data_IF_689940560263
#
_entry.id   IF_689940560263
#
_cell.length_a   1.000
_cell.length_b   1.000
_cell.length_c   1.000
_cell.angle_alpha   90.00
_cell.angle_beta   90.00
_cell.angle_gamma   90.00
#
_symmetry.space_group_name_H-M   'P 1'
#
loop_
_entity.id
_entity.type
_entity.pdbx_description
1 polymer ?
#
# COMPACT_ATOMS: atom_id res chain seq x y z
N UNK A 1 11.99 42.06 0.34
CA UNK A 1 11.82 42.05 1.93
C UNK A 1 11.41 40.32 2.00
N UNK A 2 11.94 39.40 2.10
CA UNK A 2 11.15 38.00 2.44
C UNK A 2 9.99 37.99 3.11
N UNK A 3 9.58 38.85 4.31
CA UNK A 3 8.76 38.90 5.69
C UNK A 3 7.13 39.01 4.31
N UNK A 4 7.23 39.83 3.16
CA UNK A 4 6.37 40.61 2.54
C UNK A 4 6.05 39.87 1.83
N UNK A 5 6.70 39.48 1.78
CA UNK A 5 6.38 37.78 0.39
C UNK A 5 5.80 36.98 0.43
N UNK A 6 5.91 36.12 1.91
CA UNK A 6 5.43 35.33 2.77
C UNK A 6 3.97 35.76 3.09
N UNK A 7 4.29 37.36 3.53
CA UNK A 7 2.99 37.45 4.37
C UNK A 7 1.89 37.71 3.12
N UNK A 8 2.13 38.13 1.94
CA UNK A 8 1.59 38.33 1.25
C UNK A 8 0.63 37.41 0.08
N UNK A 9 1.60 36.00 0.03
CA UNK A 9 1.30 34.65 0.23
C UNK A 9 0.46 34.38 1.28
N UNK A 10 0.34 33.95 2.52
CA UNK A 10 -0.43 34.06 3.22
C UNK A 10 -1.87 34.90 3.19
N UNK A 11 -1.57 35.94 2.69
CA UNK A 11 -3.30 36.69 3.10
C UNK A 11 -3.84 36.33 1.39
N UNK A 12 -3.41 35.95 0.99
CA UNK A 12 -3.76 35.78 -0.50
C UNK A 12 -4.64 34.91 -0.25
N UNK A 13 -3.95 33.59 -0.05
CA UNK A 13 -4.88 32.31 0.46
C UNK A 13 -6.23 32.97 1.24
N UNK A 14 -5.50 33.66 2.69
CA UNK A 14 -6.85 33.91 3.09
C UNK A 14 -8.06 34.93 2.55
N UNK A 15 -7.92 35.81 1.87
CA UNK A 15 -8.62 36.55 0.79
C UNK A 15 -10.00 35.59 0.11
N UNK A 16 -9.28 33.89 -0.09
CA UNK A 16 -10.30 33.18 -0.73
C UNK A 16 -9.92 33.62 -2.28
N UNK A 17 -11.96 33.29 -2.84
CA UNK A 17 -11.88 34.16 -4.05
C UNK A 17 -12.63 34.75 -4.29
N UNK A 18 -13.00 36.04 -3.26
CA UNK A 18 -13.59 37.14 -3.54
C UNK A 18 -12.29 38.00 -4.59
N UNK A 19 -12.66 38.61 -6.14
CA UNK A 19 -11.71 39.60 -6.34
C UNK A 19 -11.93 40.98 -5.61
N UNK A 20 -12.64 41.00 -4.42
CA UNK A 20 -12.08 42.85 -3.54
C UNK A 20 -11.29 41.88 -2.95
N UNK A 21 -11.30 41.09 -2.20
CA UNK A 21 -10.51 40.69 -0.86
C UNK A 21 -8.87 40.34 -1.74
N UNK A 22 -8.41 39.62 -3.30
CA UNK A 22 -7.68 39.62 -3.94
C UNK A 22 -6.85 40.92 -4.00
N UNK A 23 -7.66 41.67 -4.08
CA UNK A 23 -7.14 43.41 -4.78
C UNK A 23 -6.79 43.88 -3.39
N UNK A 24 -7.04 43.82 -2.60
CA UNK A 24 -6.81 44.49 -0.81
C UNK A 24 -5.38 43.66 -0.99
N UNK A 25 -5.07 42.33 -0.92
CA UNK A 25 -4.31 42.21 -0.76
C UNK A 25 -3.08 42.77 -1.76
N UNK A 26 -3.16 42.79 -3.28
CA UNK A 26 -2.55 43.00 -4.35
C UNK A 26 -2.36 44.77 -4.10
N UNK A 27 -3.25 45.78 -3.33
CA UNK A 27 -2.61 46.93 -3.32
C UNK A 27 -1.43 46.90 -2.07
N UNK A 28 -2.21 45.99 -1.13
CA UNK A 28 -0.86 45.43 0.24
C UNK A 28 0.23 45.41 -0.42
N UNK A 29 0.72 44.64 -1.55
CA UNK A 29 1.98 44.63 -1.82
C UNK A 29 2.33 45.20 -2.62
N UNK A 30 1.97 45.80 -3.49
CA UNK A 30 2.07 47.29 -4.40
C UNK A 30 2.68 47.86 -2.94
N UNK A 31 2.20 48.82 -2.28
CA UNK A 31 2.77 49.80 -1.27
C UNK A 31 3.90 49.56 -0.81
N UNK A 32 4.06 47.84 -0.34
CA UNK A 32 4.97 47.41 0.62
C UNK A 32 5.91 47.57 -0.60
N UNK A 33 6.19 46.87 -2.11
CA UNK A 33 7.45 47.15 -3.01
C UNK A 33 7.71 48.69 -3.22
N UNK A 34 7.09 49.50 -3.33
CA UNK A 34 7.21 50.88 -3.52
C UNK A 34 7.69 51.68 -2.56
N UNK A 35 7.07 51.33 -1.17
CA UNK A 35 7.88 52.27 0.16
C UNK A 35 9.16 50.91 0.42
N UNK A 36 9.09 50.18 -0.11
CA UNK A 36 10.16 49.11 0.47
C UNK A 36 11.40 49.81 1.23
N UNK A 37 11.71 50.75 0.80
CA UNK A 37 13.29 51.07 1.15
C UNK A 37 13.15 51.92 2.18
N UNK A 38 11.69 53.03 2.20
CA UNK A 38 11.45 54.12 3.74
C UNK A 38 11.47 53.20 4.90
N UNK A 39 10.61 51.79 4.46
CA UNK A 39 10.15 51.08 5.82
C UNK A 39 10.95 50.24 6.29
N UNK A 40 12.24 49.74 5.42
CA UNK A 40 12.93 48.40 5.92
C UNK A 40 13.87 49.22 5.97
N UNK A 41 14.69 50.19 5.24
CA UNK A 41 16.52 50.29 4.87
C UNK A 41 16.31 51.69 5.83
N UNK A 42 15.78 52.66 5.95
CA UNK A 42 16.12 53.83 6.95
C UNK A 42 15.63 53.87 8.30
N UNK A 43 16.69 53.74 9.08
CA UNK A 43 17.21 53.84 10.45
C UNK A 43 17.38 55.15 10.91
N UNK A 44 16.98 55.21 12.38
CA UNK A 44 17.18 56.12 13.42
C UNK A 44 18.80 57.26 13.29
N UNK A 45 19.96 56.47 12.27
CA UNK A 45 21.13 56.75 12.44
C UNK A 45 21.40 57.56 10.69
N UNK A 46 20.68 57.06 9.87
CA UNK A 46 19.76 57.60 8.60
C UNK A 46 20.02 59.31 8.84
N UNK A 47 21.05 59.30 8.08
CA UNK A 47 21.21 61.48 6.95
C UNK A 47 20.20 61.48 6.03
N UNK A 48 20.44 62.80 5.98
CA UNK A 48 19.87 63.58 4.70
C UNK A 48 19.89 63.04 3.70
N UNK A 49 21.16 62.36 3.31
CA UNK A 49 21.91 62.22 1.42
C UNK A 49 21.03 60.74 1.59
N UNK A 50 20.89 59.63 2.53
CA UNK A 50 20.13 58.40 2.25
C UNK A 50 18.67 58.84 2.56
N UNK A 51 17.80 59.29 3.14
CA UNK A 51 16.46 60.08 2.87
C UNK A 51 16.20 60.53 1.45
N UNK A 52 17.04 61.37 1.28
CA UNK A 52 17.06 62.02 -0.76
C UNK A 52 17.24 60.99 -1.47
N UNK A 53 18.48 59.89 -1.13
CA UNK A 53 18.27 58.86 -2.31
C UNK A 53 16.57 57.96 -2.45
N UNK A 54 16.51 57.41 -0.93
CA UNK A 54 15.45 56.74 -1.14
C UNK A 54 13.78 57.35 -1.57
N UNK A 55 14.08 58.89 -1.08
CA UNK A 55 12.87 59.42 -1.80
C UNK A 55 13.15 59.59 -3.88
N UNK A 56 14.15 59.44 -4.33
CA UNK A 56 14.26 59.20 -5.42
C UNK A 56 14.37 57.77 -6.22
N UNK A 57 14.07 57.27 -5.33
CA UNK A 57 13.67 55.93 -6.18
C UNK A 57 12.42 55.71 -5.69
N UNK A 58 11.79 56.05 -4.86
CA UNK A 58 10.07 56.29 -4.80
C UNK A 58 9.61 57.12 -5.86
N UNK A 59 9.88 58.16 -6.15
CA UNK A 59 9.80 59.12 -7.17
C UNK A 59 9.91 58.27 -8.94
N UNK A 60 10.97 57.37 -9.06
CA UNK A 60 11.07 56.79 -10.41
C UNK A 60 9.89 55.56 -10.31
N UNK A 61 9.97 54.86 -8.59
CA UNK A 61 8.62 53.75 -9.06
C UNK A 61 6.98 54.43 -8.94
N UNK A 62 7.09 55.53 -8.51
CA UNK A 62 5.38 56.19 -8.77
C UNK A 62 5.26 56.69 -10.09
N UNK A 63 6.02 56.71 -11.11
CA UNK A 63 5.97 57.03 -12.24
C UNK A 63 5.44 55.84 -13.03
N UNK A 64 5.81 54.63 -12.48
CA UNK A 64 5.18 53.31 -13.23
C UNK A 64 3.68 53.05 -13.06
N UNK A 65 3.51 53.42 -11.89
CA UNK A 65 2.38 53.32 -11.06
C UNK A 65 1.38 54.81 -10.44
N UNK A 66 0.28 55.44 -11.34
CA UNK A 66 0.10 56.81 -10.97
C UNK A 66 -0.64 56.28 -9.70
N UNK A 67 -1.21 54.77 -9.35
CA UNK A 67 -2.64 55.06 -8.55
C UNK A 67 -1.59 54.61 -6.70
N UNK A 68 -0.49 54.27 -7.41
CA UNK A 68 0.13 53.76 -5.75
C UNK A 68 -0.54 55.01 -4.79
N UNK A 69 -0.61 55.77 -4.47
CA UNK A 69 -0.91 56.58 -3.39
C UNK A 69 -2.19 56.28 -2.89
N UNK A 70 -3.44 55.78 -3.60
CA UNK A 70 -4.59 55.32 -3.59
C UNK A 70 -4.53 53.96 -3.21
N UNK A 71 -3.56 53.06 -3.81
CA UNK A 71 -3.50 51.97 -3.11
C UNK A 71 -2.79 51.84 -1.89
N UNK A 72 -1.92 52.63 -1.19
CA UNK A 72 -1.23 52.76 0.44
C UNK A 72 -2.48 53.33 1.05
N UNK A 73 -3.17 54.15 0.77
CA UNK A 73 -4.67 54.75 1.13
C UNK A 73 -5.89 53.38 1.63
N UNK A 74 -6.11 52.85 0.93
CA UNK A 74 -6.87 51.79 0.58
C UNK A 74 -6.04 50.42 1.53
N UNK A 75 -4.97 50.76 1.31
CA UNK A 75 -4.12 49.40 2.09
C UNK A 75 -4.30 49.70 3.67
N UNK A 76 -4.00 51.46 4.01
CA UNK A 76 -4.28 51.92 5.53
C UNK A 76 -5.82 51.91 5.71
N UNK A 77 -7.42 51.93 4.73
CA UNK A 77 -8.10 51.97 5.31
C UNK A 77 -8.71 50.08 5.67
N UNK A 78 -7.84 49.00 4.96
CA UNK A 78 -8.04 47.83 5.19
C UNK A 78 -7.29 47.50 6.31
N UNK A 79 -6.65 47.76 7.25
CA UNK A 79 -5.60 47.58 8.06
C UNK A 79 -6.28 46.54 9.14
N UNK A 80 -7.12 46.86 9.49
CA UNK A 80 -8.01 46.33 10.60
C UNK A 80 -8.85 44.67 9.75
N UNK A 81 -8.50 45.02 8.62
CA UNK A 81 -9.07 43.16 7.69
C UNK A 81 -7.63 42.24 7.64
N UNK A 82 -6.17 43.33 7.37
CA UNK A 82 -5.13 42.85 7.53
C UNK A 82 -5.01 41.99 9.55
N UNK A 83 -5.20 43.04 10.20
CA UNK A 83 -4.87 42.29 12.10
C UNK A 83 -5.72 41.22 11.58
N UNK A 84 -7.08 41.28 11.62
CA UNK A 84 -7.94 40.02 11.72
C UNK A 84 -7.55 38.63 11.08
N UNK A 85 -7.34 38.77 9.77
CA UNK A 85 -7.02 38.14 8.90
C UNK A 85 -5.92 37.68 9.59
N UNK A 86 -4.71 38.01 10.34
CA UNK A 86 -3.83 37.67 11.39
C UNK A 86 -3.98 37.01 12.17
N UNK A 87 -4.93 37.10 13.22
CA UNK A 87 -5.52 36.98 14.40
C UNK A 87 -6.28 35.66 13.77
N UNK A 88 -7.20 35.63 12.61
CA UNK A 88 -7.70 34.30 12.47
C UNK A 88 -7.38 33.05 11.93
N UNK A 89 -5.93 33.86 11.30
CA UNK A 89 -5.09 32.73 11.13
C UNK A 89 -4.50 31.77 12.00
N UNK A 90 -4.01 32.86 13.11
CA UNK A 90 -2.95 32.30 14.22
C UNK A 90 -4.36 31.32 14.94
N UNK A 91 -5.36 31.50 15.35
CA UNK A 91 -6.68 30.53 15.97
C UNK A 91 -6.69 29.31 14.87
N UNK A 92 -6.87 29.34 14.03
CA UNK A 92 -6.91 28.16 13.12
C UNK A 92 -5.43 27.65 13.39
N UNK A 93 -4.11 28.17 12.95
CA UNK A 93 -2.85 27.66 13.40
C UNK A 93 -3.23 26.68 14.44
N UNK A 94 -3.43 27.44 15.51
CA UNK A 94 -3.16 27.25 17.17
C UNK A 94 -4.44 25.30 17.23
N UNK A 95 -5.55 25.78 16.73
CA UNK A 95 -6.32 24.37 16.54
C UNK A 95 -5.97 23.38 15.57
N UNK A 96 -5.28 23.52 14.23
CA UNK A 96 -5.04 22.85 13.28
C UNK A 96 -3.59 21.96 14.19
N UNK A 97 -2.80 22.49 14.86
CA UNK A 97 -1.66 21.94 15.64
C UNK A 97 -2.25 21.53 16.95
N UNK A 98 -3.20 21.53 17.48
CA UNK A 98 -3.82 21.05 18.88
C UNK A 98 -4.67 19.81 17.86
N UNK A 99 -5.24 19.67 17.52
CA UNK A 99 -5.67 18.21 16.47
C UNK A 99 -4.59 17.33 16.23
N UNK A 100 -3.12 17.85 15.42
CA UNK A 100 -2.16 16.91 15.33
C UNK A 100 -2.14 16.68 16.16
N UNK A 101 -1.32 17.74 17.67
CA UNK A 101 -1.36 16.83 18.41
C UNK A 101 -2.14 15.77 19.05
N UNK A 102 -3.42 15.84 19.12
CA UNK A 102 -4.31 14.62 19.59
C UNK A 102 -3.81 13.63 18.98
N UNK A 103 -4.13 13.75 17.61
CA UNK A 103 -4.00 12.45 16.14
C UNK A 103 -2.47 11.94 16.91
N UNK A 104 -1.05 13.05 17.08
CA UNK A 104 0.05 11.86 17.60
C UNK A 104 -0.02 11.28 18.65
N UNK A 105 -0.58 11.60 19.47
CA UNK A 105 -0.51 10.96 21.03
C UNK A 105 -1.50 9.64 21.25
N UNK A 106 -2.63 9.98 20.04
CA UNK A 106 -3.52 8.80 20.25
C UNK A 106 -4.20 8.43 19.46
N UNK A 107 -3.47 8.55 18.30
CA UNK A 107 -4.18 8.21 16.94
C UNK A 107 -3.36 6.59 16.53
N UNK A 108 -4.28 5.84 15.86
CA UNK A 108 -3.88 4.26 15.76
C UNK A 108 -4.42 4.31 13.98
N UNK A 109 -3.82 4.41 12.96
CA UNK A 109 -3.70 3.82 11.75
C UNK A 109 -3.67 2.25 11.54
N UNK A 110 -5.02 2.02 10.80
CA UNK A 110 -4.73 0.33 11.04
C UNK A 110 -5.19 0.04 9.04
N UNK A 111 -4.09 -0.70 8.86
CA UNK A 111 -4.21 -1.13 7.30
C UNK A 111 -4.36 -2.66 7.13
N UNK A 112 -5.48 -2.87 6.45
CA UNK A 112 -6.18 -3.96 5.86
C UNK A 112 -7.10 -3.98 5.64
N UNK A 113 -7.84 -5.41 4.63
CA UNK A 113 -8.79 -5.64 3.75
C UNK A 113 -10.14 -5.07 4.50
N UNK A 114 -11.02 -3.30 4.15
CA UNK A 114 -12.12 -3.40 4.36
C UNK A 114 -13.10 -3.15 3.36
N UNK A 115 -13.04 -3.54 2.28
CA UNK A 115 -14.15 -3.22 1.29
C UNK A 115 -14.93 -3.91 1.14
N UNK A 116 -15.12 -5.23 1.98
CA UNK A 116 -16.19 -5.63 2.08
C UNK A 116 -16.43 -6.91 3.14
N UNK A 117 -17.61 -6.83 4.20
CA UNK A 117 -17.90 -7.69 5.20
C UNK A 117 -17.92 -8.88 4.93
N UNK A 118 -18.15 -9.93 3.55
CA UNK A 118 -18.35 -11.35 3.00
C UNK A 118 -17.03 -11.51 2.90
N UNK A 119 -16.04 -11.70 3.19
CA UNK A 119 -14.17 -11.94 2.78
C UNK A 119 -14.02 -12.30 1.61
N UNK A 120 -15.06 -11.47 0.73
CA UNK A 120 -14.04 -11.66 -0.63
C UNK A 120 -13.19 -10.40 -1.02
N UNK A 121 -12.31 -10.15 -1.50
CA UNK A 121 -11.22 -8.97 -1.54
C UNK A 121 -11.44 -8.23 -2.71
N UNK A 122 -12.11 -7.01 -2.11
CA UNK A 122 -12.73 -6.16 -3.18
C UNK A 122 -12.66 -4.94 -2.80
N UNK A 123 -10.88 -4.18 -3.22
CA UNK A 123 -10.36 -3.26 -2.36
C UNK A 123 -10.49 -2.34 -3.90
N UNK A 124 -11.10 -1.06 -3.94
CA UNK A 124 -11.00 -0.15 -5.43
C UNK A 124 -10.17 1.33 -5.03
N UNK A 125 -10.37 1.70 -3.95
CA UNK A 125 -9.48 2.93 -3.08
C UNK A 125 -8.84 2.83 -2.17
N UNK A 126 -8.13 3.47 -1.23
CA UNK A 126 -7.21 3.47 -0.16
C UNK A 126 -7.92 4.07 1.19
N UNK A 127 -9.44 4.61 0.96
CA UNK A 127 -10.36 4.47 1.87
C UNK A 127 -10.42 2.96 2.71
N UNK A 128 -10.35 2.12 1.47
CA UNK A 128 -11.23 0.47 1.81
C UNK A 128 -9.79 -0.13 2.38
N UNK A 129 -8.35 0.66 2.55
CA UNK A 129 -7.46 -0.28 3.14
C UNK A 129 -6.68 0.24 4.10
N UNK A 130 -7.26 1.75 4.40
CA UNK A 130 -6.57 2.57 5.47
C UNK A 130 -7.82 3.27 6.70
N UNK A 131 -7.67 2.71 7.72
CA UNK A 131 -8.40 3.57 8.94
C UNK A 131 -7.63 4.15 9.74
N UNK A 132 -8.25 5.77 10.22
CA UNK A 132 -7.59 6.01 11.77
C UNK A 132 -8.77 6.48 12.49
N UNK A 133 -8.36 5.88 13.77
CA UNK A 133 -9.31 6.15 14.68
C UNK A 133 -8.40 6.65 16.37
N UNK A 134 -8.57 7.97 16.63
CA UNK A 134 -7.94 7.95 17.83
C UNK A 134 -8.83 7.35 19.06
N UNK A 135 -8.15 6.41 19.90
CA UNK A 135 -7.81 5.65 21.09
C UNK A 135 -7.58 6.60 22.20
N UNK A 136 -9.10 7.29 22.25
CA UNK A 136 -9.44 7.87 23.35
C UNK A 136 -10.34 6.79 24.71
N UNK A 137 -10.80 7.36 25.73
CA UNK A 137 -11.93 6.78 26.14
C UNK A 137 -13.65 6.53 25.70
N UNK A 138 -13.57 6.96 24.37
CA UNK A 138 -14.58 6.90 23.33
C UNK A 138 -13.65 7.11 22.01
N UNK A 139 -13.78 5.62 21.47
CA UNK A 139 -13.04 5.35 19.97
C UNK A 139 -13.78 6.45 19.22
N UNK A 140 -13.06 7.38 18.50
CA UNK A 140 -13.16 8.45 17.14
C UNK A 140 -12.85 7.93 16.14
N UNK A 141 -13.30 7.28 15.11
CA UNK A 141 -13.00 7.48 13.59
C UNK A 141 -13.40 8.13 12.84
N UNK A 142 -11.77 8.71 11.83
CA UNK A 142 -12.04 9.79 11.03
C UNK A 142 -11.96 9.17 9.45
N UNK A 143 -12.29 9.81 8.73
CA UNK A 143 -11.92 9.16 7.08
C UNK A 143 -10.56 9.72 6.74
N UNK A 144 -10.42 8.76 5.48
CA UNK A 144 -9.28 9.59 5.34
C UNK A 144 -9.05 10.67 4.37
N UNK A 145 -10.04 11.40 4.04
CA UNK A 145 -10.61 12.57 3.72
C UNK A 145 -9.95 13.76 4.98
N UNK A 146 -10.82 13.47 6.00
CA UNK A 146 -10.35 14.14 7.13
C UNK A 146 -8.47 14.17 7.47
N UNK A 147 -8.43 12.97 7.36
CA UNK A 147 -6.78 13.06 7.92
C UNK A 147 -5.80 13.65 6.47
N UNK A 148 -6.46 13.68 5.08
CA UNK A 148 -5.59 14.45 4.42
C UNK A 148 -5.85 15.97 4.44
N UNK A 149 -7.04 16.15 4.66
CA UNK A 149 -7.34 17.81 5.13
C UNK A 149 -6.08 18.06 6.57
N UNK A 150 -6.64 17.53 7.02
CA UNK A 150 -5.20 18.10 8.39
C UNK A 150 -4.25 18.02 8.01
N UNK A 151 -3.74 17.25 7.57
CA UNK A 151 -2.58 17.36 6.70
C UNK A 151 -2.38 18.49 5.87
N UNK A 152 -2.95 18.67 5.08
CA UNK A 152 -2.92 19.17 4.01
C UNK A 152 -2.96 21.19 4.73
N UNK A 153 -3.63 21.39 5.72
CA UNK A 153 -4.23 22.56 6.78
C UNK A 153 -2.57 22.80 7.64
N UNK A 154 -2.19 21.57 7.97
CA UNK A 154 -0.48 21.90 8.77
C UNK A 154 0.54 21.92 7.40
N UNK A 155 0.67 21.46 6.50
CA UNK A 155 1.57 21.90 5.01
C UNK A 155 1.61 23.47 4.97
N UNK A 156 0.16 24.12 4.90
CA UNK A 156 0.10 25.83 4.63
C UNK A 156 0.49 26.30 6.12
N UNK A 157 0.68 25.66 7.30
CA UNK A 157 1.04 26.53 8.49
C UNK A 157 2.88 26.64 8.12
N UNK A 158 3.09 27.85 7.13
CA UNK A 158 4.77 27.96 6.52
C UNK A 158 5.64 27.87 8.00
N UNK A 159 6.84 27.43 7.66
CA UNK A 159 8.00 27.23 8.61
C UNK A 159 8.55 27.99 9.82
N UNK A 160 8.58 29.22 9.88
CA UNK A 160 9.43 30.35 10.99
C UNK A 160 8.01 30.89 11.70
N UNK A 161 8.13 30.34 12.75
CA UNK A 161 7.74 31.37 13.68
C UNK A 161 8.90 31.36 14.87
N UNK A 162 9.73 32.41 15.21
CA UNK A 162 10.65 31.58 16.01
C UNK A 162 10.80 31.88 17.84
N UNK A 163 10.77 31.21 18.18
CA UNK A 163 10.92 30.77 20.07
C UNK A 163 10.52 29.24 20.13
N UNK A 164 11.12 29.58 21.50
CA UNK A 164 11.08 27.98 21.99
C UNK A 164 9.77 27.00 22.58
N UNK A 165 8.82 27.43 22.57
CA UNK A 165 7.16 26.73 22.34
C UNK A 165 6.64 26.42 20.86
N UNK A 166 7.74 27.32 20.19
CA UNK A 166 7.29 26.95 18.70
C UNK A 166 8.28 25.64 18.28
N UNK A 167 9.30 25.22 18.51
CA UNK A 167 9.65 24.07 18.35
C UNK A 167 9.18 22.61 18.31
N UNK A 168 8.93 22.76 19.78
CA UNK A 168 7.55 21.23 20.04
C UNK A 168 6.06 21.67 18.73
N UNK A 169 5.38 22.44 18.71
CA UNK A 169 4.24 22.79 17.24
C UNK A 169 5.30 22.03 16.16
N UNK A 170 6.14 22.49 15.84
CA UNK A 170 6.93 23.07 14.25
C UNK A 170 7.27 20.79 14.71
N UNK A 171 7.79 20.16 15.60
CA UNK A 171 7.35 18.60 15.61
C UNK A 171 6.72 18.21 15.49
N UNK A 172 5.48 18.33 16.15
CA UNK A 172 4.00 17.70 16.09
C UNK A 172 3.77 18.06 14.52
N UNK A 173 3.97 19.09 14.19
CA UNK A 173 3.05 19.48 12.47
C UNK A 173 3.84 18.50 11.69
N UNK A 174 5.44 18.28 11.89
CA UNK A 174 6.18 17.78 10.85
C UNK A 174 6.27 16.19 11.04
N UNK A 175 6.20 15.71 12.40
CA UNK A 175 5.67 14.15 12.74
C UNK A 175 4.53 13.39 12.14
N UNK A 176 3.18 14.46 12.11
CA UNK A 176 1.74 14.09 11.86
C UNK A 176 1.82 13.95 10.12
N UNK A 177 2.92 14.77 9.39
CA UNK A 177 2.77 15.35 8.19
C UNK A 177 3.56 13.96 7.44
N UNK A 178 5.04 13.11 8.14
CA UNK A 178 5.82 12.40 7.81
C UNK A 178 4.88 10.99 7.72
N UNK A 179 4.80 11.14 9.41
CA UNK A 179 3.78 9.73 9.50
C UNK A 179 2.86 9.43 8.42
N UNK A 180 1.54 10.40 8.28
CA UNK A 180 1.01 10.21 6.79
C UNK A 180 1.09 9.94 5.76
N UNK A 181 2.07 10.01 5.17
CA UNK A 181 3.30 10.16 4.16
C UNK A 181 3.60 8.42 3.58
N UNK A 182 3.91 8.39 5.00
CA UNK A 182 4.50 6.96 5.47
C UNK A 182 3.20 5.82 4.89
N UNK A 183 2.49 6.20 5.83
CA UNK A 183 1.19 5.24 5.75
C UNK A 183 0.53 4.99 4.25
N UNK A 184 0.35 6.39 3.95
CA UNK A 184 -0.56 6.55 2.14
C UNK A 184 0.63 5.66 1.68
N UNK A 185 1.78 5.59 1.36
CA UNK A 185 3.04 5.02 0.31
C UNK A 185 2.52 3.29 1.35
N UNK A 186 2.57 3.16 2.37
CA UNK A 186 2.07 1.75 3.01
C UNK A 186 1.26 1.21 2.46
N UNK A 187 0.09 1.54 2.55
CA UNK A 187 -1.33 1.44 2.19
C UNK A 187 -1.60 1.58 0.35
N UNK A 188 -0.98 2.57 -0.28
CA UNK A 188 -0.94 1.77 -1.56
C UNK A 188 0.08 0.76 -2.47
N UNK A 189 1.42 0.11 -1.39
CA UNK A 189 2.10 -0.89 -1.65
C UNK A 189 1.24 -2.05 -1.40
N UNK A 190 0.13 -1.75 0.00
CA UNK A 190 -0.47 -3.13 0.17
C UNK A 190 -1.44 -3.31 -0.72
N UNK A 191 -2.53 -2.02 -1.33
CA UNK A 191 -3.56 -2.61 -1.53
C UNK A 191 -2.79 -2.96 -3.47
N UNK A 192 -1.93 -2.44 -3.80
CA UNK A 192 -1.23 -3.35 -5.21
C UNK A 192 -0.84 -4.40 -5.08
N UNK A 193 -0.62 -4.76 -4.19
CA UNK A 193 -0.17 -6.14 -3.54
C UNK A 193 -1.06 -7.50 -3.70
N UNK A 194 -2.51 -6.95 -3.13
CA UNK A 194 -3.66 -7.82 -2.99
C UNK A 194 -4.32 -7.34 -4.31
N UNK A 195 -4.27 -6.69 -5.20
CA UNK A 195 -4.41 -6.52 -6.69
C UNK A 195 -3.79 -7.33 -7.37
N UNK A 196 -2.78 -7.73 -7.02
CA UNK A 196 -1.28 -8.59 -7.70
C UNK A 196 -1.97 -10.02 -7.38
N UNK A 197 -3.02 -10.33 -6.17
CA UNK A 197 -3.60 -11.19 -5.36
C UNK A 197 -3.02 -12.63 -4.31
N UNK A 198 -2.08 -11.55 -3.84
CA UNK A 198 -1.05 -12.48 -2.99
C UNK A 198 -1.77 -12.92 -1.77
N UNK A 199 -2.37 -14.19 -1.85
CA UNK A 199 -3.11 -14.95 -1.16
C UNK A 199 -2.69 -14.75 0.52
N UNK A 200 -1.10 -14.67 0.73
CA UNK A 200 -0.85 -14.02 2.41
C UNK A 200 -1.01 -12.95 2.44
N UNK A 201 -1.43 -11.69 1.94
CA UNK A 201 -1.56 -10.25 2.70
C UNK A 201 -3.27 -10.12 2.20
N UNK A 202 -3.59 -11.00 1.77
CA UNK A 202 -5.45 -10.26 1.15
C UNK A 202 -6.25 -10.17 2.57
N UNK A 203 -6.00 -11.15 3.98
CA UNK A 203 -6.66 -11.13 4.95
C UNK A 203 -5.55 -10.30 6.11
N UNK A 204 -4.42 -9.70 5.67
CA UNK A 204 -3.02 -8.97 6.42
C UNK A 204 -4.26 -8.00 7.36
N UNK A 205 -3.67 -7.88 8.32
CA UNK A 205 -3.99 -6.72 9.26
C UNK A 205 -3.06 -6.05 10.07
N UNK A 206 -2.77 -4.87 10.19
CA UNK A 206 -1.91 -4.34 10.68
C UNK A 206 -2.25 -2.93 11.11
N UNK A 207 -2.13 -2.97 13.14
CA UNK A 207 -2.29 -1.39 13.69
C UNK A 207 -1.30 -0.71 13.86
N UNK A 208 -1.00 0.89 13.48
CA UNK A 208 0.34 1.65 14.09
C UNK A 208 -0.26 2.44 14.82
N UNK A 209 0.22 2.84 16.20
CA UNK A 209 -0.12 3.79 16.86
C UNK A 209 1.27 4.77 16.74
N UNK A 210 0.56 5.93 16.70
CA UNK A 210 1.39 7.28 16.18
C UNK A 210 1.77 7.60 17.13
N UNK A 211 1.81 7.13 18.89
CA UNK A 211 2.25 7.69 19.80
C UNK A 211 3.91 8.27 20.20
N UNK A 212 3.86 9.78 19.80
CA UNK A 212 4.89 10.43 19.41
C UNK A 212 5.99 10.85 20.59
N UNK A 213 5.02 10.26 22.02
CA UNK A 213 5.64 10.61 23.24
C UNK A 213 6.65 8.81 23.61
N UNK A 214 6.51 8.02 22.78
CA UNK A 214 7.30 6.82 22.78
C UNK A 214 8.62 6.68 22.60
N UNK A 215 9.26 7.77 21.83
CA UNK A 215 10.17 7.40 21.49
C UNK A 215 9.97 7.82 19.46
N UNK A 216 10.81 8.96 19.01
CA UNK A 216 10.12 9.33 17.84
C UNK A 216 10.57 8.66 16.57
N UNK A 217 11.78 7.60 16.96
CA UNK A 217 13.00 7.31 16.12
C UNK A 217 12.41 5.74 15.75
N UNK A 218 12.14 5.04 17.01
CA UNK A 218 11.54 3.61 16.64
C UNK A 218 10.25 3.36 15.74
N UNK A 219 9.09 3.97 16.13
CA UNK A 219 8.04 4.08 15.73
C UNK A 219 7.35 4.16 13.94
N UNK A 220 8.33 5.30 13.81
CA UNK A 220 8.42 5.48 12.58
C UNK A 220 9.26 5.05 11.60
N UNK A 221 10.43 4.01 12.14
CA UNK A 221 11.67 3.62 11.61
C UNK A 221 10.85 2.11 11.07
N UNK A 222 10.25 1.43 12.53
CA UNK A 222 8.99 0.18 12.14
C UNK A 222 8.42 0.59 10.89
N UNK A 223 7.39 1.55 10.60
CA UNK A 223 6.74 2.14 9.78
C UNK A 223 7.39 1.65 8.01
N UNK A 224 8.07 2.60 8.21
CA UNK A 224 8.79 2.55 7.17
C UNK A 224 9.52 1.18 6.70
N UNK A 225 9.92 0.52 7.90
CA UNK A 225 10.95 -0.94 7.22
C UNK A 225 9.57 -1.33 7.09
N UNK A 226 7.94 -1.72 7.68
CA UNK A 226 7.14 -2.55 7.27
C UNK A 226 6.76 -2.12 5.61
N UNK A 227 6.85 -0.55 5.85
CA UNK A 227 6.73 -0.16 4.08
C UNK A 227 7.48 -0.58 2.73
N UNK A 228 9.10 -0.80 3.23
CA UNK A 228 9.84 -1.58 2.20
C UNK A 228 9.16 -2.99 2.06
N UNK A 229 9.27 -3.58 3.20
CA UNK A 229 9.03 -5.33 3.25
C UNK A 229 7.77 -5.62 2.40
N UNK A 230 6.68 -4.46 2.01
CA UNK A 230 5.36 -4.69 1.21
C UNK A 230 6.14 -4.89 0.06
N UNK A 231 6.45 -3.24 -0.43
CA UNK A 231 7.53 -3.31 -1.58
C UNK A 231 7.51 -3.94 -2.02
N UNK A 232 8.65 -4.61 -1.63
CA UNK A 232 10.03 -5.97 -1.77
C UNK A 232 9.56 -7.05 -2.30
N UNK A 233 8.18 -7.28 -1.16
CA UNK A 233 6.89 -8.83 -1.84
C UNK A 233 5.81 -8.75 -2.93
N UNK A 234 5.51 -7.19 -2.81
CA UNK A 234 4.91 -7.07 -4.10
C UNK A 234 5.61 -6.94 -5.57
N UNK A 235 7.02 -6.96 -5.58
CA UNK A 235 7.92 -6.81 -6.25
C UNK A 235 8.42 -8.31 -6.77
N UNK A 236 8.69 -8.85 -5.85
CA UNK A 236 8.72 -10.48 -5.89
C UNK A 236 7.58 -11.48 -6.22
N UNK A 237 6.36 -11.24 -5.79
CA UNK A 237 5.42 -11.73 -6.17
C UNK A 237 4.91 -11.42 -7.60
N UNK A 238 4.77 -10.45 -8.19
CA UNK A 238 4.80 -9.63 -9.40
C UNK A 238 5.16 -10.48 -10.62
N UNK A 239 6.72 -10.62 -9.99
CA UNK A 239 7.45 -11.45 -10.97
C UNK A 239 6.93 -13.07 -10.70
N UNK A 240 7.14 -13.26 -9.65
CA UNK A 240 6.44 -15.13 -9.66
C UNK A 240 5.59 -15.59 -10.07
N UNK A 241 4.49 -14.40 -10.56
CA UNK A 241 3.00 -14.30 -11.02
C UNK A 241 3.20 -14.23 -12.42
N UNK A 242 4.35 -13.48 -12.89
CA UNK A 242 4.75 -13.45 -14.38
C UNK A 242 5.54 -14.63 -14.95
N UNK A 243 6.47 -15.38 -13.93
CA UNK A 243 6.87 -16.63 -14.25
C UNK A 243 5.88 -17.97 -14.29
N UNK A 244 5.13 -17.60 -12.99
CA UNK A 244 3.90 -19.18 -13.52
C UNK A 244 2.90 -18.72 -14.84
N UNK A 245 2.90 -17.24 -14.72
CA UNK A 245 1.91 -17.22 -16.37
C UNK A 245 2.88 -17.63 -17.80
N UNK A 246 4.15 -17.50 -17.54
CA UNK A 246 4.73 -17.72 -18.61
C UNK A 246 4.72 -19.50 -19.19
N UNK A 247 5.10 -19.89 -17.91
CA UNK A 247 5.31 -21.26 -17.83
C UNK A 247 3.75 -21.98 -17.31
N UNK A 248 3.01 -21.58 -17.25
CA UNK A 248 1.45 -21.96 -17.63
C UNK A 248 0.24 -21.02 -17.90
N UNK A 249 0.37 -20.80 -19.84
CA UNK A 249 -0.55 -20.10 -20.57
C UNK A 249 -2.17 -20.05 -20.07
N UNK A 250 -2.15 -21.31 -19.92
CA UNK A 250 -3.61 -21.14 -19.41
C UNK A 250 -4.52 -20.34 -18.61
N UNK A 251 -3.35 -19.97 -17.55
CA UNK A 251 -3.59 -19.09 -16.24
C UNK A 251 -3.69 -18.01 -17.19
N UNK A 252 -3.46 -17.25 -18.05
CA UNK A 252 -3.98 -16.10 -18.47
C UNK A 252 -4.75 -15.95 -19.05
N UNK A 253 -6.05 -16.60 -19.35
CA UNK A 253 -7.15 -17.09 -19.64
C UNK A 253 -7.86 -16.34 -18.68
N UNK A 254 -7.98 -15.65 -17.40
CA UNK A 254 -8.00 -15.44 -15.90
C UNK A 254 -7.75 -14.18 -15.39
N UNK A 255 -8.23 -13.36 -15.03
CA UNK A 255 -7.94 -11.91 -14.73
C UNK A 255 -7.68 -12.67 -12.95
N UNK A 256 -6.51 -11.90 -12.71
CA UNK A 256 -6.09 -12.20 -10.86
C UNK A 256 -7.30 -12.04 -10.21
N UNK A 257 -8.49 -11.94 -10.16
CA UNK A 257 -9.94 -11.65 -8.80
C UNK A 257 -10.59 -13.15 -9.66
N UNK A 258 -10.65 -13.41 -10.91
CA UNK A 258 -11.16 -14.45 -10.88
C UNK A 258 -10.16 -16.13 -10.83
N UNK A 259 -8.71 -16.08 -10.44
CA UNK A 259 -7.73 -16.68 -10.43
C UNK A 259 -8.18 -17.18 -8.76
N UNK A 260 -8.04 -16.16 -7.74
CA UNK A 260 -8.37 -15.60 -6.88
C UNK A 260 -9.64 -16.55 -6.38
N UNK A 261 -10.57 -16.65 -7.03
CA UNK A 261 -12.22 -16.82 -7.10
C UNK A 261 -12.31 -18.45 -6.91
N UNK A 262 -11.43 -18.90 -8.06
CA UNK A 262 -11.43 -20.36 -8.65
C UNK A 262 -10.54 -21.05 -7.41
N UNK A 263 -9.11 -20.26 -6.74
CA UNK A 263 -8.28 -21.08 -5.73
C UNK A 263 -9.23 -20.49 -4.64
N UNK A 264 -10.11 -20.21 -3.98
CA UNK A 264 -10.84 -19.65 -3.03
C UNK A 264 -11.70 -21.03 -2.87
N UNK A 265 -12.64 -21.31 -4.08
CA UNK A 265 -13.42 -22.50 -3.96
C UNK A 265 -12.87 -23.87 -4.09
N UNK A 266 -11.65 -23.64 -5.16
CA UNK A 266 -10.61 -25.19 -4.73
C UNK A 266 -9.91 -25.57 -3.68
N UNK A 267 -10.22 -25.05 -2.76
CA UNK A 267 -9.61 -25.08 -1.49
C UNK A 267 -10.97 -25.78 -0.78
N UNK A 268 -11.87 -24.93 -1.06
CA UNK A 268 -13.16 -25.95 -0.41
C UNK A 268 -13.51 -27.40 -0.70
N UNK A 269 -13.12 -27.45 -2.08
CA UNK A 269 -13.42 -28.46 -2.77
C UNK A 269 -12.15 -29.86 -2.65
N UNK A 270 -11.08 -29.04 -1.98
CA UNK A 270 -10.00 -29.89 -1.38
C UNK A 270 -10.06 -30.47 0.13
N UNK A 271 -10.61 -29.77 0.78
CA UNK A 271 -11.24 -29.75 2.10
C UNK A 271 -12.35 -30.73 2.27
N UNK A 272 -13.70 -30.60 1.73
CA UNK A 272 -14.80 -31.01 1.57
C UNK A 272 -15.31 -31.61 0.00
N UNK A 273 -15.48 -32.65 -0.09
CA UNK A 273 -15.66 -33.24 -1.48
C UNK A 273 -17.55 -33.06 -1.62
N UNK A 274 -18.09 -32.77 -0.84
CA UNK A 274 -19.28 -32.38 -0.79
C UNK A 274 -19.52 -30.90 -0.61
N UNK A 275 -18.48 -30.02 -0.43
CA UNK A 275 -18.86 -28.64 -0.81
C UNK A 275 -19.50 -28.39 -2.52
N UNK A 276 -18.86 -29.21 -3.13
CA UNK A 276 -19.43 -29.95 -4.57
C UNK A 276 -21.08 -29.10 -5.15
N UNK A 277 -21.75 -29.47 -3.85
CA UNK A 277 -23.51 -29.15 -3.97
C UNK A 277 -23.87 -28.13 -3.92
N UNK A 278 -22.71 -27.02 -3.57
CA UNK A 278 -23.13 -25.54 -2.92
C UNK A 278 -21.85 -24.44 -3.95
N UNK A 279 -21.15 -25.23 -4.90
CA UNK A 279 -20.44 -24.46 -5.86
C UNK A 279 -21.34 -23.61 -6.14
N UNK A 280 -20.50 -22.06 -6.43
CA UNK A 280 -21.02 -20.87 -6.99
C UNK A 280 -21.48 -21.23 -8.72
N UNK A 281 -22.57 -20.78 -9.15
CA UNK A 281 -22.68 -20.82 -10.69
C UNK A 281 -21.22 -20.68 -11.52
N UNK A 282 -20.86 -18.96 -11.10
CA UNK A 282 -19.97 -18.17 -11.85
C UNK A 282 -18.57 -19.14 -11.73
N UNK A 283 -18.44 -20.03 -11.05
CA UNK A 283 -17.45 -20.99 -10.82
C UNK A 283 -17.37 -22.08 -11.81
N UNK A 284 -18.74 -22.58 -12.80
CA UNK A 284 -18.74 -23.52 -13.70
C UNK A 284 -19.02 -22.66 -14.86
N UNK A 285 -19.38 -21.17 -14.92
CA UNK A 285 -19.31 -20.39 -16.01
C UNK A 285 -17.81 -19.84 -16.03
N UNK A 286 -16.77 -20.20 -15.50
CA UNK A 286 -15.64 -19.56 -15.87
C UNK A 286 -14.82 -21.01 -16.51
N UNK A 287 -15.09 -22.28 -15.54
CA UNK A 287 -14.78 -23.38 -16.55
C UNK A 287 -15.24 -23.43 -17.43
N UNK A 288 -16.39 -23.25 -17.80
CA UNK A 288 -17.41 -23.36 -19.40
C UNK A 288 -16.25 -22.99 -20.67
N UNK A 289 -15.25 -21.76 -20.44
CA UNK A 289 -14.51 -21.42 -21.45
C UNK A 289 -14.00 -22.54 -21.75
N UNK A 290 -13.33 -23.45 -21.09
CA UNK A 290 -12.50 -24.67 -21.75
C UNK A 290 -12.80 -25.77 -21.77
N UNK A 291 -14.53 -25.93 -21.15
CA UNK A 291 -15.68 -27.29 -21.67
C UNK A 291 -16.88 -26.54 -21.82
N UNK A 292 -17.61 -26.57 -22.91
CA UNK A 292 -19.25 -26.63 -23.52
C UNK A 292 -19.98 -27.56 -22.16
N UNK A 293 -19.52 -28.36 -21.84
CA UNK A 293 -20.22 -29.45 -21.05
C UNK A 293 -19.63 -29.47 -20.08
N UNK A 294 -19.89 -28.15 -18.74
CA UNK A 294 -19.20 -28.74 -17.69
C UNK A 294 -19.40 -29.74 -16.61
N UNK A 295 -19.62 -30.83 -16.86
CA UNK A 295 -20.33 -31.78 -15.74
C UNK A 295 -18.96 -31.83 -14.16
N UNK A 296 -19.98 -31.93 -13.03
CA UNK A 296 -19.72 -32.28 -11.90
C UNK A 296 -18.36 -33.52 -11.92
N UNK A 297 -18.92 -34.25 -12.55
CA UNK A 297 -17.69 -35.84 -13.01
C UNK A 297 -16.51 -35.51 -13.22
N UNK A 298 -16.57 -34.72 -13.94
CA UNK A 298 -15.23 -34.08 -14.92
C UNK A 298 -14.44 -32.98 -13.87
N UNK A 299 -14.69 -32.16 -13.24
CA UNK A 299 -14.33 -31.34 -12.02
C UNK A 299 -13.68 -32.31 -11.03
N UNK A 300 -14.63 -33.20 -10.28
CA UNK A 300 -13.66 -34.30 -9.73
C UNK A 300 -13.05 -35.31 -9.49
N UNK A 301 -13.01 -35.49 -10.92
CA UNK A 301 -11.79 -36.31 -11.72
C UNK A 301 -10.49 -35.73 -12.32
N UNK A 302 -10.65 -34.24 -12.53
CA UNK A 302 -9.21 -33.57 -12.62
C UNK A 302 -8.84 -32.84 -11.31
N UNK A 303 -9.83 -32.61 -10.09
CA UNK A 303 -9.26 -33.01 -8.53
C UNK A 303 -8.80 -33.67 -8.14
N UNK A 304 -9.04 -34.88 -8.39
CA UNK A 304 -7.98 -36.71 -8.36
C UNK A 304 -6.84 -36.54 -8.53
N UNK A 305 -6.78 -36.41 -10.30
CA UNK A 305 -5.63 -36.24 -10.73
C UNK A 305 -4.73 -35.28 -10.25
N UNK A 306 -5.14 -33.92 -10.36
CA UNK A 306 -4.38 -32.53 -9.66
C UNK A 306 -3.44 -33.24 -8.26
N UNK A 307 -4.19 -33.74 -7.23
CA UNK A 307 -3.74 -33.91 -5.94
C UNK A 307 -2.84 -35.44 -5.62
N UNK A 308 -3.00 -36.17 -6.99
CA UNK A 308 -1.87 -37.37 -6.70
C UNK A 308 -0.61 -37.21 -7.56
N UNK A 309 -0.67 -36.25 -8.32
CA UNK A 309 0.89 -35.60 -9.17
C UNK A 309 1.10 -34.92 -7.61
N UNK A 310 0.22 -33.94 -7.23
CA UNK A 310 1.00 -33.24 -5.59
C UNK A 310 1.90 -34.28 -4.78
N UNK A 311 0.85 -35.52 -4.29
CA UNK A 311 1.78 -36.23 -3.51
C UNK A 311 2.56 -37.16 -3.80
N UNK A 312 2.97 -37.13 -5.53
CA UNK A 312 4.52 -37.72 -5.80
C UNK A 312 5.32 -36.76 -5.93
N UNK A 313 5.30 -34.95 -6.15
CA UNK A 313 6.19 -34.03 -6.24
C UNK A 313 6.72 -33.64 -5.05
N UNK A 314 5.97 -33.80 -3.95
CA UNK A 314 6.49 -33.61 -2.53
C UNK A 314 7.89 -34.57 -2.04
N UNK A 315 7.76 -35.47 -2.59
CA UNK A 315 8.93 -36.89 -2.69
C UNK A 315 10.48 -36.23 -3.18
N UNK A 316 10.41 -35.18 -4.22
CA UNK A 316 11.87 -35.56 -5.12
C UNK A 316 12.69 -34.13 -5.38
N UNK A 317 12.15 -33.44 -4.16
CA UNK A 317 12.83 -32.00 -4.27
C UNK A 317 12.84 -31.59 -2.48
N UNK A 318 14.29 -31.32 -2.36
CA UNK A 318 14.64 -29.93 -1.60
C UNK A 318 16.49 -30.13 -1.59
N UNK A 319 16.60 -29.29 -2.19
CA UNK A 319 18.01 -28.04 -2.06
C UNK A 319 18.17 -27.81 -0.84
N UNK A 320 19.40 -27.57 0.23
CA UNK A 320 19.54 -26.68 1.12
C UNK A 320 19.77 -25.23 1.03
N UNK A 321 19.32 -24.29 1.96
CA UNK A 321 19.24 -23.25 2.67
C UNK A 321 18.85 -22.49 3.82
N UNK A 322 19.32 -22.22 4.76
CA UNK A 322 18.65 -21.93 6.16
C UNK A 322 17.86 -20.51 6.03
N UNK A 323 16.57 -20.30 6.17
CA UNK A 323 15.84 -18.78 6.75
C UNK A 323 15.30 -19.24 8.11
N UNK A 324 15.91 -19.08 9.17
CA UNK A 324 15.70 -18.68 10.49
C UNK A 324 15.02 -17.57 10.52
N UNK A 325 15.15 -16.39 9.76
CA UNK A 325 14.76 -15.42 9.47
C UNK A 325 13.36 -15.05 8.86
N UNK A 326 12.38 -15.86 8.37
CA UNK A 326 11.30 -15.91 8.14
C UNK A 326 9.94 -16.46 9.48
N UNK A 327 10.38 -16.97 10.20
CA UNK A 327 9.31 -17.00 11.68
C UNK A 327 9.31 -15.97 12.30
N UNK A 328 7.98 -16.11 12.93
CA UNK A 328 7.54 -14.96 13.76
C UNK A 328 7.99 -15.78 15.08
N UNK A 329 8.27 -14.41 16.48
CA UNK A 329 8.33 -15.13 17.77
C UNK A 329 7.43 -16.08 17.97
N UNK A 330 5.96 -15.79 17.46
CA UNK A 330 4.72 -16.82 17.99
C UNK A 330 5.11 -18.30 17.50
N UNK A 331 5.48 -18.20 15.99
CA UNK A 331 5.92 -19.99 15.44
C UNK A 331 7.09 -20.43 16.10
N UNK A 332 7.90 -19.76 16.32
CA UNK A 332 9.22 -19.87 17.06
C UNK A 332 8.96 -20.53 18.49
N UNK A 333 7.65 -20.31 19.42
CA UNK A 333 7.62 -20.70 20.42
C UNK A 333 6.71 -21.69 20.41
N UNK A 334 5.35 -22.08 19.48
CA UNK A 334 4.51 -23.01 19.09
C UNK A 334 6.04 -24.19 18.81
N UNK A 335 6.69 -24.26 17.69
CA UNK A 335 7.81 -25.00 17.42
C UNK A 335 8.51 -25.82 18.93
N UNK A 336 8.70 -24.99 19.29
CA UNK A 336 10.17 -25.00 21.05
C UNK A 336 8.88 -26.10 21.98
N UNK A 337 7.45 -25.47 22.36
CA UNK A 337 6.50 -25.97 23.37
C UNK A 337 6.20 -27.37 22.53
N UNK A 338 6.13 -27.42 21.12
CA UNK A 338 5.44 -28.64 21.04
C UNK A 338 6.40 -29.82 21.00
N UNK A 339 7.83 -29.30 20.33
CA UNK A 339 9.12 -30.28 20.90
C UNK A 339 9.69 -30.70 22.13
N UNK A 340 9.38 -29.46 23.01
CA UNK A 340 9.75 -30.13 24.67
C UNK A 340 8.64 -30.49 25.17
N UNK A 341 7.33 -30.21 25.21
CA UNK A 341 5.82 -30.87 25.97
C UNK A 341 5.05 -31.80 25.25
N UNK A 342 5.57 -31.48 23.67
CA UNK A 342 4.48 -33.12 23.45
C UNK A 342 5.51 -34.17 23.21
N UNK A 343 6.74 -34.25 22.27
CA UNK A 343 7.74 -34.78 22.27
C UNK A 343 8.76 -35.42 23.20
N UNK A 344 8.34 -34.53 24.65
CA UNK A 344 9.79 -34.41 25.60
C UNK A 344 10.84 -34.70 25.50
N UNK A 345 11.41 -33.76 24.47
CA UNK A 345 12.40 -33.64 24.33
C UNK A 345 13.56 -31.99 25.51
N UNK A 346 14.42 -32.35 25.37
CA UNK A 346 14.83 -31.22 26.43
C UNK A 346 15.13 -29.54 25.77
N UNK A 347 14.69 -28.96 26.96
CA UNK A 347 14.53 -27.42 26.34
C UNK A 347 15.39 -26.78 24.96
N UNK A 348 17.02 -27.56 25.23
CA UNK A 348 18.38 -26.49 25.00
C UNK A 348 17.96 -27.59 23.62
N UNK A 349 17.36 -29.02 23.19
CA UNK A 349 17.85 -29.56 21.90
C UNK A 349 16.50 -29.00 21.15
N UNK A 350 15.34 -28.74 21.49
CA UNK A 350 14.54 -28.43 21.24
C UNK A 350 14.18 -26.57 20.66
N UNK A 351 15.49 -25.77 21.47
CA UNK A 351 15.75 -24.32 20.89
C UNK A 351 16.82 -24.41 20.14
N UNK A 352 17.87 -25.52 20.11
CA UNK A 352 18.34 -25.42 18.98
C UNK A 352 17.83 -26.01 17.63
N UNK A 353 17.08 -27.09 18.24
CA UNK A 353 16.15 -27.52 16.68
C UNK A 353 15.65 -26.13 15.98
N UNK A 354 15.34 -24.86 16.28
CA UNK A 354 15.06 -23.97 15.41
C UNK A 354 15.77 -23.37 14.67
N UNK A 355 17.12 -23.41 14.47
CA UNK A 355 18.43 -23.24 13.96
C UNK A 355 18.68 -23.97 13.05
N UNK A 356 18.29 -24.90 13.50
CA UNK A 356 18.88 -25.98 12.37
C UNK A 356 18.22 -26.89 11.15
N UNK A 357 16.83 -26.43 11.56
CA UNK A 357 15.89 -27.54 11.09
C UNK A 357 15.03 -26.45 10.26
N UNK A 358 15.27 -26.30 8.43
CA UNK A 358 14.89 -25.25 8.28
C UNK A 358 14.60 -26.55 6.75
N UNK A 359 13.35 -26.29 5.78
CA UNK A 359 11.56 -25.71 6.82
C UNK A 359 11.30 -26.49 7.88
N UNK A 360 10.46 -25.86 8.91
CA UNK A 360 10.35 -26.55 9.86
C UNK A 360 9.29 -27.68 9.38
N UNK A 361 9.82 -29.08 9.44
CA UNK A 361 9.02 -30.51 9.31
C UNK A 361 8.85 -31.43 11.11
N UNK A 362 7.86 -31.15 11.53
CA UNK A 362 7.83 -32.12 12.64
C UNK A 362 8.12 -33.36 12.69
N UNK A 363 8.27 -34.60 11.86
CA UNK A 363 8.93 -35.36 11.98
C UNK A 363 10.49 -35.50 12.02
N UNK A 364 11.13 -34.23 11.33
CA UNK A 364 12.25 -34.06 10.82
C UNK A 364 13.15 -33.42 12.18
N UNK A 365 12.24 -32.65 12.54
CA UNK A 365 12.55 -32.03 14.13
C UNK A 365 12.84 -32.76 15.17
N UNK A 366 11.79 -34.11 14.64
CA UNK A 366 12.08 -35.34 16.26
C UNK A 366 12.84 -36.18 15.47
N UNK A 367 13.09 -36.49 14.39
CA UNK A 367 14.43 -37.05 14.03
C UNK A 367 15.71 -36.46 14.04
N UNK A 368 15.70 -35.44 13.96
CA UNK A 368 17.28 -34.82 14.61
C UNK A 368 17.35 -34.41 15.71
N UNK A 369 16.72 -34.29 16.88
CA UNK A 369 16.38 -34.31 18.02
C UNK A 369 16.85 -35.56 18.56
N UNK A 370 16.25 -36.56 18.10
CA UNK A 370 16.55 -37.84 18.75
C UNK A 370 17.94 -38.10 18.25
N UNK A 371 18.95 -37.38 17.67
CA UNK A 371 20.32 -37.99 17.26
C UNK A 371 21.67 -36.90 18.03
N UNK A 372 20.67 -35.99 18.79
CA UNK A 372 21.50 -35.23 19.51
C UNK A 372 21.58 -35.61 20.81
N UNK A 373 22.49 -35.03 21.54
CA UNK A 373 23.09 -35.16 22.77
C UNK A 373 22.62 -34.09 23.56
N UNK A 374 22.03 -34.15 25.09
CA UNK A 374 21.38 -32.60 25.44
C UNK A 374 22.94 -31.95 25.95
N UNK A 375 23.82 -32.75 26.85
CA UNK A 375 25.40 -32.06 27.10
C UNK A 375 26.47 -31.70 25.75
N UNK A 376 25.96 -31.41 24.67
CA UNK A 376 27.17 -31.24 23.75
C UNK A 376 27.04 -29.77 23.66
N UNK A 377 28.53 -28.86 23.71
CA UNK A 377 28.75 -27.83 23.87
C UNK A 377 28.06 -27.17 22.70
N UNK A 378 28.41 -27.31 21.43
CA UNK A 378 27.60 -26.83 20.07
C UNK A 378 26.08 -26.85 20.36
N UNK A 379 24.90 -27.74 20.91
CA UNK A 379 23.75 -27.85 21.27
C UNK A 379 23.09 -26.41 22.45
N UNK A 380 24.36 -26.07 23.43
CA UNK A 380 23.99 -25.10 24.08
C UNK A 380 24.58 -23.40 23.57
N UNK A 381 25.34 -23.69 22.68
CA UNK A 381 25.22 -22.80 21.86
C UNK A 381 24.48 -22.11 20.18
N UNK A 382 23.64 -23.31 20.35
CA UNK A 382 22.35 -22.66 19.03
C UNK A 382 21.53 -22.66 20.01
N UNK A 383 21.03 -22.75 21.42
CA UNK A 383 20.19 -22.61 22.21
C UNK A 383 20.82 -20.89 22.81
N UNK A 384 21.76 -20.58 23.32
CA UNK A 384 21.94 -19.30 23.34
C UNK A 384 21.30 -18.32 22.24
N UNK A 385 22.40 -18.63 20.83
CA UNK A 385 21.72 -17.81 19.72
C UNK A 385 20.33 -17.99 18.98
N UNK A 386 19.65 -18.95 19.45
CA UNK A 386 17.97 -19.29 19.17
C UNK A 386 17.49 -18.64 19.96
N UNK A 387 17.58 -18.23 21.23
CA UNK A 387 16.71 -17.66 22.40
C UNK A 387 17.07 -16.07 22.30
N UNK A 388 18.73 -15.82 21.87
CA UNK A 388 19.03 -13.84 21.72
C UNK A 388 18.47 -13.88 20.43
N UNK A 389 18.04 -14.70 19.31
CA UNK A 389 17.15 -13.94 17.88
C UNK A 389 15.58 -13.92 18.61
N UNK A 390 15.27 -15.22 19.39
CA UNK A 390 13.71 -14.95 19.94
C UNK A 390 13.42 -13.90 20.59
N UNK A 391 14.45 -13.17 21.55
CA UNK A 391 14.42 -12.20 22.53
C UNK A 391 14.07 -10.53 21.37
N UNK A 392 15.02 -10.66 20.04
CA UNK A 392 15.12 -10.06 19.27
C UNK A 392 13.71 -9.49 18.66
N UNK A 393 13.08 -10.65 18.24
CA UNK A 393 11.80 -10.94 18.03
C UNK A 393 10.74 -10.39 18.42
N UNK A 394 10.85 -10.72 19.89
CA UNK A 394 10.05 -10.40 21.00
C UNK A 394 9.75 -8.54 21.47
N UNK A 395 11.11 -8.31 21.13
CA UNK A 395 11.12 -6.61 20.93
C UNK A 395 10.38 -5.98 20.27
N UNK A 396 10.57 -7.01 18.42
CA UNK A 396 9.89 -6.20 17.64
C UNK A 396 8.48 -6.26 17.69
N UNK A 397 7.65 -7.27 18.63
CA UNK A 397 6.34 -7.50 18.37
C UNK A 397 5.43 -6.88 19.21
N UNK A 398 6.15 -6.08 20.74
CA UNK A 398 4.99 -5.12 20.60
C UNK A 398 4.03 -4.12 19.98
N UNK A 399 3.98 -3.93 18.55
CA UNK A 399 2.52 -4.14 17.96
C UNK A 399 2.45 -5.62 17.59
N UNK A 400 0.98 -5.40 18.27
CA UNK A 400 -0.17 -6.66 17.53
C UNK A 400 -0.32 -7.03 16.60
N UNK A 401 0.71 -8.13 15.77
CA UNK A 401 0.02 -8.59 14.37
C UNK A 401 -0.91 -9.65 14.44
N UNK A 402 -2.05 -9.20 14.01
CA UNK A 402 -3.16 -10.53 13.96
C UNK A 402 -3.54 -10.60 12.44
N UNK A 403 -2.02 -11.95 12.47
CA UNK A 403 -1.86 -12.77 11.28
C UNK A 403 -3.16 -13.87 11.18
N UNK A 404 -4.31 -13.49 11.03
CA UNK A 404 -5.24 -14.64 10.94
C UNK A 404 -4.70 -15.68 9.80
N UNK A 405 -4.04 -16.48 10.10
CA UNK A 405 -3.54 -17.40 9.36
C UNK A 405 -5.49 -18.59 9.32
N UNK A 406 -5.87 -18.27 7.94
CA UNK A 406 -7.14 -19.12 7.82
C UNK A 406 -6.34 -18.75 5.95
N UNK A 407 -5.80 -19.44 5.69
CA UNK A 407 -5.32 -19.79 4.31
C UNK A 407 -6.23 -20.36 3.36
N UNK A 408 -7.43 -20.02 2.94
CA UNK A 408 -8.77 -20.59 2.08
C UNK A 408 -8.23 -20.04 1.02
N UNK A 409 -6.90 -20.46 0.68
CA UNK A 409 -6.77 -20.47 -1.40
C UNK A 409 -5.70 -21.83 -1.20
N UNK A 410 -6.12 -21.99 -2.31
CA UNK A 410 -5.10 -22.71 -2.96
C UNK A 410 -3.82 -21.88 -3.91
N UNK A 411 -2.63 -22.26 -3.70
CA UNK A 411 -1.43 -21.94 -4.58
C UNK A 411 -2.13 -21.91 -6.28
N UNK A 412 -1.22 -20.87 -7.05
CA UNK A 412 -1.63 -20.51 -8.06
C UNK A 412 -1.25 -21.64 -9.26
N UNK A 413 -0.54 -22.55 -8.57
CA UNK A 413 0.52 -23.83 -9.09
C UNK A 413 -0.67 -24.90 -8.98
N UNK A 414 -1.29 -25.00 -7.90
CA UNK A 414 -2.27 -26.37 -7.97
C UNK A 414 -3.66 -26.24 -8.86
N UNK A 415 -3.83 -24.39 -8.94
CA UNK A 415 -5.08 -23.82 -10.04
C UNK A 415 -4.38 -24.48 -10.91
N UNK A 416 -2.93 -23.99 -12.13
CA UNK A 416 -2.46 -24.40 -13.08
C UNK A 416 -2.39 -25.90 -12.78
N UNK A 417 -2.32 -26.93 -12.45
CA UNK A 417 -2.41 -28.16 -12.16
C UNK A 417 -3.61 -28.90 -12.52
N UNK A 418 -4.63 -28.35 -11.63
CA UNK A 418 -5.76 -28.23 -12.06
C UNK A 418 -6.58 -28.01 -12.87
N UNK A 419 -6.54 -27.15 -13.89
CA UNK A 419 -6.57 -26.90 -15.26
C UNK A 419 -6.14 -27.05 -16.27
N UNK A 420 -5.23 -27.62 -16.24
CA UNK A 420 -4.55 -28.96 -16.96
C UNK A 420 -5.15 -30.04 -17.34
N UNK A 421 -5.37 -30.75 -15.81
CA UNK A 421 -6.01 -32.06 -16.02
C UNK A 421 -7.53 -32.15 -16.93
N UNK A 422 -8.38 -30.45 -16.00
CA UNK A 422 -9.58 -30.45 -16.86
C UNK A 422 -9.67 -30.20 -18.07
N UNK A 423 -8.79 -29.57 -18.71
CA UNK A 423 -8.46 -29.40 -19.90
C UNK A 423 -7.96 -30.46 -21.06
N UNK A 424 -7.19 -31.26 -19.98
CA UNK A 424 -6.76 -32.53 -20.92
C UNK A 424 -8.04 -33.54 -20.63
N UNK A 425 -8.79 -33.79 -19.76
CA UNK A 425 -10.17 -34.09 -19.79
C UNK A 425 -10.96 -33.92 -20.91
N UNK A 426 -10.80 -33.42 -21.64
CA UNK A 426 -11.33 -32.54 -23.28
C UNK A 426 -11.14 -33.01 -24.83
N UNK A 427 -11.66 -33.23 -25.78
CA UNK A 427 -11.44 -34.36 -27.25
C UNK A 427 -11.76 -32.98 -28.02
N UNK A 428 -11.67 -31.59 -27.77
CA UNK A 428 -11.83 -30.77 -28.62
C UNK A 428 -10.88 -29.59 -28.45
N UNK A 429 -10.21 -29.67 -29.47
CA UNK A 429 -9.60 -27.98 -30.23
C UNK A 429 -10.29 -27.67 -31.64
N UNK A 430 -10.25 -26.17 -31.19
CA UNK A 430 -11.29 -25.75 -32.56
C UNK A 430 -9.72 -25.85 -33.65
N UNK A 431 -9.63 -26.41 -34.29
CA UNK A 431 -8.37 -26.05 -35.63
C UNK A 431 -9.37 -25.04 -36.62
N UNK A 432 -8.38 -24.16 -36.59
CA UNK A 432 -8.42 -23.00 -37.57
C UNK A 432 -7.39 -22.90 -38.85
N UNK A 433 -8.02 -22.94 -39.64
CA UNK A 433 -7.17 -22.18 -41.05
C UNK A 433 -6.87 -20.68 -41.03
N UNK A 434 -5.81 -20.60 -41.54
CA UNK A 434 -5.01 -19.49 -41.46
C UNK A 434 -5.42 -18.73 -42.76
N UNK A 435 -5.82 -17.62 -43.60
CA UNK A 435 -6.09 -16.92 -44.53
C UNK A 435 -4.80 -16.77 -45.20
N UNK A 436 -5.02 -17.33 -46.70
CA UNK A 436 -3.59 -17.15 -46.93
C UNK A 436 -2.96 -15.72 -47.04
N UNK A 437 -3.32 -15.00 -46.54
CA UNK A 437 -2.81 -13.52 -46.54
C UNK A 437 -2.27 -13.12 -44.84
N UNK A 438 -2.95 -13.81 -44.22
CA UNK A 438 -2.16 -13.86 -42.66
C UNK A 438 -1.13 -14.88 -42.51
N UNK A 439 0.24 -13.58 -42.02
CA UNK A 439 1.52 -14.37 -41.49
C UNK A 439 1.38 -15.18 -40.59
N UNK A 440 1.73 -16.31 -41.21
CA UNK A 440 1.59 -17.43 -39.25
C UNK A 440 2.80 -17.02 -38.97
N UNK A 441 2.63 -16.60 -37.50
CA UNK A 441 3.88 -16.16 -36.35
C UNK A 441 4.75 -14.49 -36.37
N UNK A 442 3.77 -13.74 -37.29
CA UNK A 442 4.06 -12.39 -37.10
C UNK A 442 2.88 -11.94 -37.18
N UNK A 443 2.99 -10.59 -36.52
CA UNK A 443 2.22 -9.39 -36.53
C UNK A 443 1.60 -9.03 -38.22
N UNK A 444 -0.16 -9.03 -38.26
CA UNK A 444 -0.68 -8.85 -39.32
C UNK A 444 -1.06 -7.39 -39.42
N UNK A 445 -0.58 -6.51 -39.88
CA UNK A 445 -1.40 -4.94 -39.79
C UNK A 445 -2.17 -4.89 -41.08
N UNK A 446 -3.94 -4.94 -40.77
CA UNK A 446 -4.53 -4.54 -41.87
C UNK A 446 -5.00 -3.28 -41.97
N UNK A 447 -5.19 -2.84 -42.52
CA UNK A 447 -5.63 -1.12 -42.52
C UNK A 447 -7.05 -0.75 -43.38
N UNK A 448 -7.86 -0.56 -42.36
CA UNK A 448 -9.54 -0.79 -43.47
C UNK A 448 -10.18 0.98 -42.57
N UNK A 449 -11.29 0.95 -43.44
CA UNK A 449 -12.48 2.12 -43.14
C UNK A 449 -13.28 1.51 -41.58
N UNK A 450 -13.55 2.27 -40.84
CA UNK A 450 -14.20 2.09 -40.15
C UNK A 450 -15.26 0.40 -39.55
N UNK A 451 -15.99 0.94 -40.53
CA UNK A 451 -17.23 0.28 -41.22
C UNK A 451 -16.71 -1.14 -41.52
N UNK A 452 -15.98 -1.32 -42.25
CA UNK A 452 -15.27 -2.54 -42.98
C UNK A 452 -14.45 -3.60 -41.70
N UNK A 453 -14.09 -2.91 -40.82
CA UNK A 453 -13.50 -3.75 -39.56
C UNK A 453 -14.05 -4.76 -38.93
N UNK A 454 -15.15 -4.85 -38.91
CA UNK A 454 -16.10 -5.69 -38.48
C UNK A 454 -16.19 -7.11 -39.37
N UNK A 455 -16.24 -6.71 -40.83
CA UNK A 455 -16.76 -7.72 -41.50
C UNK A 455 -15.35 -8.39 -42.37
N UNK A 456 -14.20 -7.41 -41.61
CA UNK A 456 -12.77 -8.46 -41.97
C UNK A 456 -12.32 -9.64 -40.67
N UNK A 457 -12.72 -8.89 -39.98
CA UNK A 457 -12.96 -9.93 -38.24
C UNK A 457 -13.74 -10.97 -38.54
N UNK A 458 -14.75 -10.65 -39.33
CA UNK A 458 -15.41 -12.25 -39.71
C UNK A 458 -14.76 -13.04 -40.98
N UNK A 459 -14.37 -12.45 -42.20
CA UNK A 459 -14.35 -12.99 -43.02
C UNK A 459 -12.65 -13.87 -42.59
N UNK A 460 -12.13 -13.37 -41.63
CA UNK A 460 -10.68 -14.27 -41.47
C UNK A 460 -11.22 -15.32 -40.12
N UNK A 461 -12.39 -15.24 -39.51
CA UNK A 461 -12.70 -15.94 -38.21
C UNK A 461 -13.37 -17.16 -39.03
N UNK A 462 -14.55 -16.79 -40.16
CA UNK A 462 -15.24 -17.94 -40.73
C UNK A 462 -14.30 -18.37 -41.88
N UNK A 463 -13.52 -17.91 -42.27
CA UNK A 463 -12.63 -19.02 -43.73
C UNK A 463 -12.61 -20.02 -43.86
N UNK A 464 -12.81 -21.15 -44.46
CA UNK A 464 -12.82 -22.44 -44.79
C UNK A 464 -13.73 -23.12 -43.41
N UNK A 465 -14.95 -22.21 -43.39
CA UNK A 465 -16.00 -23.15 -42.63
C UNK A 465 -15.60 -22.80 -40.99
N UNK A 466 -14.82 -21.86 -40.30
CA UNK A 466 -14.25 -21.50 -39.04
C UNK A 466 -15.59 -21.18 -38.42
N UNK A 467 -15.26 -20.86 -37.25
CA UNK A 467 -16.40 -21.35 -36.07
C UNK A 467 -16.61 -20.05 -35.61
N UNK A 468 -17.75 -18.91 -34.76
CA UNK A 468 -17.28 -17.56 -34.45
C UNK A 468 -16.38 -17.81 -33.49
N UNK A 469 -15.46 -16.16 -33.20
CA UNK A 469 -14.49 -16.18 -32.40
C UNK A 469 -15.04 -16.36 -30.80
N UNK A 470 -14.20 -16.29 -29.77
CA UNK A 470 -14.67 -16.08 -28.48
C UNK A 470 -13.79 -14.58 -28.07
N UNK A 471 -14.44 -14.13 -27.16
CA UNK A 471 -13.63 -13.09 -26.31
C UNK A 471 -11.91 -13.09 -26.03
N UNK A 472 -11.40 -14.17 -26.13
CA UNK A 472 -10.49 -14.74 -26.01
C UNK A 472 -9.62 -14.42 -27.25
N UNK A 473 -10.45 -14.44 -28.59
CA UNK A 473 -9.53 -14.60 -30.10
C UNK A 473 -9.85 -13.06 -30.88
N UNK A 474 -10.67 -12.25 -29.98
CA UNK A 474 -11.03 -11.18 -30.83
C UNK A 474 -11.04 -9.69 -29.53
#
# INVERSE_FOLDING_TARGET
PKEVKVFVEIMSIAAGETDYDLDRVKCFEASCLVFNNVIFDLDNNSGFKELLNVCQQIERKMKSDPNILIKLIDTNNNLEWFKNAKKSQGSVATKTIMEAQIANRNGCFVIGNYGNNNGDFIVNKLSDVIKFEIVNSTPKAYTLEEVNDLQSRLMLLGGDIGGNSLVEKQKERDYFIEIVEVIMRLGQAYMMLCKAGDVSYINWRKNFFCSIESGEEFLLADLKLETVKIEKRLTEWSNMLKNIRLENPIINHFTIKQCLFLQKHLYFLYEDSNYCQVLPFQFYILLKKFNQDVKLTNVKKALSLSNRKKNQIVKDDWKKTSNFDELTALEIHKIVSSLHEVFKFSETVAWAATLNIFPYCEWKAVLWCNKQKQDDDQMIEFELEARKRYEQLLKINTCNEVLVENNTYVSVEELSSFLKEYIDLKIFQVKRSIPNYIHKNKPTLIVLPHDEVLYAVLDIYLHENGAFPSSEEV
#
